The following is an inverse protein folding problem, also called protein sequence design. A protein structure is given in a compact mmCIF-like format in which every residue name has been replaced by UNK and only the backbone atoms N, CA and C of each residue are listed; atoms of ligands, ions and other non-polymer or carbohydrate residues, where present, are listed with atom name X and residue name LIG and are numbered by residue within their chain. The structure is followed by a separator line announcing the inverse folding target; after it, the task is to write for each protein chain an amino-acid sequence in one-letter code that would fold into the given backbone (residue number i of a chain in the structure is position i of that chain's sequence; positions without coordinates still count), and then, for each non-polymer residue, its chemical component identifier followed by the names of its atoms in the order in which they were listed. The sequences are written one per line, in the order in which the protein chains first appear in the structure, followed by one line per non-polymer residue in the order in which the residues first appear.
data_IF_073107380921
#
_entry.id   IF_073107380921
#
_cell.length_a   1.000
_cell.length_b   1.000
_cell.length_c   1.000
_cell.angle_alpha   90.00
_cell.angle_beta   90.00
_cell.angle_gamma   90.00
#
_symmetry.space_group_name_H-M   'P 1'
#
loop_
_entity.id
_entity.type
_entity.pdbx_description
1 polymer ?
#
# COMPACT_ATOMS: atom_id res chain seq x y z
N UNK A 1 -26.99 4.04 -9.73
CA UNK A 1 -26.33 2.23 -8.95
C UNK A 1 -26.38 1.61 -10.59
N UNK A 2 -25.31 1.75 -10.98
CA UNK A 2 -24.80 0.73 -12.31
C UNK A 2 -24.62 -0.56 -11.96
N UNK A 3 -24.72 -1.30 -13.31
CA UNK A 3 -24.25 -2.95 -13.07
C UNK A 3 -23.22 -2.81 -13.24
N UNK A 4 -21.51 -3.36 -12.78
CA UNK A 4 -20.80 -3.96 -13.52
C UNK A 4 -20.62 -4.40 -14.80
N UNK A 5 -21.97 -5.58 -15.03
CA UNK A 5 -22.13 -5.81 -16.50
C UNK A 5 -21.73 -4.98 -17.53
N UNK A 6 -22.41 -3.56 -17.64
CA UNK A 6 -22.32 -2.46 -18.32
C UNK A 6 -20.74 -1.86 -17.95
N UNK A 7 -20.19 -2.45 -17.54
CA UNK A 7 -18.58 -2.01 -17.55
C UNK A 7 -17.83 -3.07 -18.59
N UNK A 8 -18.32 -4.70 -18.33
CA UNK A 8 -17.90 -5.75 -18.98
C UNK A 8 -18.30 -5.65 -20.76
N UNK A 9 -19.44 -4.96 -20.99
CA UNK A 9 -19.60 -4.34 -22.35
C UNK A 9 -18.98 -3.31 -23.03
N UNK A 10 -17.97 -2.34 -22.31
CA UNK A 10 -17.53 -1.43 -22.60
C UNK A 10 -18.72 -0.25 -22.64
N UNK A 11 -19.91 -0.06 -22.72
CA UNK A 11 -20.91 0.46 -22.91
C UNK A 11 -20.75 1.42 -22.15
N UNK A 12 -21.03 1.85 -21.56
CA UNK A 12 -20.79 3.00 -20.41
C UNK A 12 -19.85 4.40 -20.90
N UNK A 13 -20.42 5.10 -20.43
CA UNK A 13 -20.51 6.92 -20.99
C UNK A 13 -18.94 7.08 -21.20
N UNK A 14 -18.01 6.53 -20.34
CA UNK A 14 -16.65 6.89 -19.54
C UNK A 14 -15.82 6.65 -21.26
N UNK A 15 -16.50 5.13 -21.34
CA UNK A 15 -15.51 3.88 -22.73
C UNK A 15 -15.73 4.95 -23.63
N UNK A 16 -17.32 5.21 -23.86
CA UNK A 16 -17.76 6.26 -25.24
C UNK A 16 -17.77 7.25 -25.65
N UNK A 17 -17.37 7.97 -24.54
CA UNK A 17 -17.47 9.69 -24.74
C UNK A 17 -15.87 10.40 -24.72
N UNK A 18 -15.02 9.69 -24.47
CA UNK A 18 -13.55 10.08 -24.44
C UNK A 18 -13.03 9.14 -25.54
N UNK A 19 -12.27 10.02 -26.57
CA UNK A 19 -11.67 9.08 -27.27
C UNK A 19 -10.54 7.86 -27.22
N UNK A 20 -10.93 7.11 -26.73
CA UNK A 20 -10.09 6.08 -26.49
C UNK A 20 -9.89 4.93 -27.50
N UNK A 21 -8.89 5.01 -27.77
CA UNK A 21 -8.57 4.14 -29.21
C UNK A 21 -8.78 2.76 -29.41
N UNK A 22 -9.60 1.91 -30.55
CA UNK A 22 -10.54 1.23 -30.47
C UNK A 22 -9.46 -0.44 -30.22
N UNK A 23 -7.85 -0.41 -30.26
CA UNK A 23 -7.21 -1.23 -29.94
C UNK A 23 -7.19 -1.22 -28.45
N UNK A 24 -6.93 -0.19 -27.35
CA UNK A 24 -7.32 -0.03 -25.90
C UNK A 24 -8.50 -0.64 -25.58
N UNK A 25 -9.81 -0.26 -26.30
CA UNK A 25 -10.94 -0.86 -25.92
C UNK A 25 -11.02 -2.17 -25.69
N UNK A 26 -10.53 -2.87 -26.88
CA UNK A 26 -10.22 -4.02 -27.25
C UNK A 26 -9.30 -4.86 -26.24
N UNK A 27 -8.13 -4.26 -25.52
CA UNK A 27 -7.16 -4.72 -24.43
C UNK A 27 -8.59 -5.16 -23.21
N UNK A 28 -8.73 -3.55 -23.12
CA UNK A 28 -9.57 -3.01 -21.84
C UNK A 28 -10.65 -4.19 -21.12
N UNK A 29 -11.35 -4.88 -22.79
CA UNK A 29 -12.17 -5.63 -22.60
C UNK A 29 -11.59 -6.99 -22.14
N UNK A 30 -10.65 -7.68 -22.75
CA UNK A 30 -9.95 -8.85 -22.35
C UNK A 30 -9.22 -8.65 -21.50
N UNK A 31 -8.90 -7.86 -20.63
CA UNK A 31 -8.23 -8.06 -19.15
C UNK A 31 -9.94 -7.98 -18.05
N UNK A 32 -10.47 -7.15 -18.18
CA UNK A 32 -12.09 -7.05 -17.62
C UNK A 32 -12.60 -8.33 -17.90
N UNK A 33 -12.44 -9.28 -18.57
CA UNK A 33 -12.78 -10.60 -19.11
C UNK A 33 -12.27 -11.35 -18.01
N UNK A 34 -10.54 -11.35 -18.15
CA UNK A 34 -9.50 -12.01 -17.42
C UNK A 34 -10.51 -11.96 -15.64
N UNK A 35 -9.94 -10.68 -15.41
CA UNK A 35 -10.66 -10.20 -13.79
C UNK A 35 -12.05 -10.96 -13.13
N UNK A 36 -13.07 -11.18 -14.24
CA UNK A 36 -13.89 -11.45 -14.09
C UNK A 36 -13.88 -13.61 -13.59
N UNK A 37 -12.90 -14.06 -14.35
CA UNK A 37 -12.75 -14.88 -14.22
C UNK A 37 -11.81 -15.80 -13.51
N UNK A 38 -10.89 -15.11 -12.64
CA UNK A 38 -10.23 -14.69 -11.92
C UNK A 38 -10.93 -14.72 -10.44
N UNK A 39 -11.47 -13.88 -10.21
CA UNK A 39 -12.61 -13.58 -9.09
C UNK A 39 -13.39 -14.76 -9.11
N UNK A 40 -14.29 -15.15 -10.11
CA UNK A 40 -15.11 -16.30 -10.11
C UNK A 40 -14.27 -17.72 -9.76
N UNK A 41 -12.59 -17.86 -10.17
CA UNK A 41 -12.03 -19.11 -9.44
C UNK A 41 -11.73 -19.04 -8.39
N UNK A 42 -11.43 -17.59 -7.55
CA UNK A 42 -10.65 -17.76 -6.31
C UNK A 42 -11.97 -17.46 -5.45
N UNK A 43 -12.91 -16.90 -5.21
CA UNK A 43 -14.04 -16.14 -4.15
C UNK A 43 -14.85 -17.47 -4.43
N UNK A 44 -15.27 -18.78 -4.56
CA UNK A 44 -16.18 -19.83 -4.53
C UNK A 44 -17.63 -19.09 -4.37
N UNK A 45 -18.27 -18.40 -4.83
CA UNK A 45 -19.21 -18.00 -4.88
C UNK A 45 -19.47 -17.02 -3.90
N UNK A 46 -18.98 -16.52 -3.46
CA UNK A 46 -19.06 -15.16 -2.41
C UNK A 46 -18.60 -13.29 -2.53
N UNK A 47 -17.91 -12.98 -4.10
CA UNK A 47 -17.27 -12.23 -4.18
C UNK A 47 -18.41 -11.04 -3.93
N UNK A 48 -18.88 -10.00 -3.23
CA UNK A 48 -19.52 -8.62 -3.48
C UNK A 48 -18.52 -7.34 -4.05
N UNK A 49 -19.55 -7.53 -5.40
CA UNK A 49 -18.87 -6.21 -6.26
C UNK A 49 -19.77 -5.23 -5.74
N UNK A 50 -20.74 -5.14 -4.67
CA UNK A 50 -21.09 -3.58 -3.87
C UNK A 50 -20.42 -2.93 -3.71
N UNK A 51 -19.89 -1.86 -3.69
CA UNK A 51 -18.93 -0.68 -3.32
C UNK A 51 -17.57 -1.25 -4.03
N UNK A 52 -17.22 -2.03 -4.65
CA UNK A 52 -16.34 -2.23 -5.10
C UNK A 52 -15.94 -0.83 -6.46
N UNK A 53 -14.52 -0.34 -6.12
CA UNK A 53 -14.24 0.87 -6.69
C UNK A 53 -13.49 0.33 -8.12
N UNK A 54 -14.18 0.82 -9.40
CA UNK A 54 -13.90 0.61 -10.70
C UNK A 54 -12.55 0.44 -11.15
N UNK A 55 -11.76 1.52 -10.74
CA UNK A 55 -10.45 2.25 -10.75
C UNK A 55 -9.71 0.67 -10.29
N UNK A 56 -9.84 -0.02 -9.09
CA UNK A 56 -9.21 -0.59 -8.58
C UNK A 56 -9.41 -1.49 -8.89
N UNK A 57 -10.69 -2.02 -9.61
CA UNK A 57 -10.97 -3.28 -10.82
C UNK A 57 -10.21 -3.17 -12.22
N UNK A 58 -9.64 -1.79 -12.47
CA UNK A 58 -9.27 -2.05 -13.97
C UNK A 58 -7.64 -2.50 -13.56
N UNK A 59 -6.92 -1.47 -12.01
CA UNK A 59 -6.04 -1.61 -11.65
C UNK A 59 -5.28 -2.77 -11.32
N UNK A 60 -5.66 -3.95 -11.09
CA UNK A 60 -6.04 -5.33 -10.36
C UNK A 60 -6.03 -6.00 -11.51
N UNK A 61 -7.22 -6.12 -12.22
CA UNK A 61 -7.58 -6.78 -13.68
C UNK A 61 -6.01 -6.56 -14.57
N UNK A 62 -5.40 -5.73 -14.71
CA UNK A 62 -4.32 -4.90 -15.90
C UNK A 62 -2.84 -5.43 -15.32
N UNK A 63 -3.07 -5.44 -13.75
CA UNK A 63 -1.95 -5.93 -13.24
C UNK A 63 -2.08 -7.29 -13.30
N UNK A 64 -2.88 -8.25 -12.84
CA UNK A 64 -3.31 -9.52 -13.22
C UNK A 64 -2.87 -10.11 -14.73
N UNK A 65 -3.55 -9.33 -15.48
CA UNK A 65 -3.45 -9.52 -17.36
C UNK A 65 -2.04 -9.51 -17.39
N UNK A 66 -1.19 -8.31 -17.26
CA UNK A 66 -0.49 -8.02 -17.72
C UNK A 66 1.48 -8.78 -16.91
N UNK A 67 1.07 -9.46 -15.67
CA UNK A 67 2.19 -9.92 -14.89
C UNK A 67 2.45 -8.54 -14.06
N UNK A 68 2.25 -6.89 -14.22
CA UNK A 68 2.93 -6.14 -14.31
C UNK A 68 2.10 -5.06 -13.57
N UNK A 69 2.59 -4.47 -12.21
CA UNK A 69 2.01 -3.02 -12.11
C UNK A 69 2.45 -2.07 -12.56
N UNK A 70 3.85 -1.75 -13.03
CA UNK A 70 3.71 -0.80 -13.48
C UNK A 70 3.47 -0.83 -15.14
N UNK A 71 2.78 -1.91 -15.53
CA UNK A 71 2.80 -1.78 -16.92
C UNK A 71 0.79 -1.54 -17.35
N UNK A 72 0.36 -2.05 -15.79
CA UNK A 72 -1.25 -1.36 -15.60
C UNK A 72 -0.87 -0.32 -15.33
N UNK A 73 -0.47 0.36 -14.51
CA UNK A 73 -0.10 1.77 -14.80
C UNK A 73 -0.25 2.56 -15.81
N UNK A 74 0.99 2.55 -16.59
CA UNK A 74 0.69 2.90 -17.86
C UNK A 74 -0.14 2.78 -18.34
N UNK A 75 -1.25 1.90 -18.64
CA UNK A 75 -2.29 1.37 -19.51
C UNK A 75 -3.54 2.27 -18.61
N UNK A 76 -3.29 2.69 -17.60
CA UNK A 76 -4.36 3.07 -16.77
C UNK A 76 -4.38 4.76 -17.35
N UNK A 77 -2.96 5.63 -17.24
CA UNK A 77 -2.78 6.52 -17.25
C UNK A 77 -3.07 6.70 -19.02
N UNK A 78 -2.84 5.94 -20.15
CA UNK A 78 -3.25 6.21 -21.33
C UNK A 78 -4.49 6.17 -21.89
N UNK A 79 -5.21 5.31 -20.85
CA UNK A 79 -6.58 5.17 -21.15
C UNK A 79 -7.40 6.57 -20.80
N UNK A 80 -6.90 7.41 -19.46
CA UNK A 80 -7.45 8.51 -18.76
C UNK A 80 -7.02 9.94 -19.13
N UNK A 81 -6.29 9.57 -20.38
CA UNK A 81 -5.56 10.79 -20.87
C UNK A 81 -4.38 12.06 -20.20
N UNK A 82 -4.31 11.58 -18.92
CA UNK A 82 -3.39 11.44 -18.10
C UNK A 82 -1.80 11.76 -18.97
N UNK A 83 -1.76 13.59 -19.26
CA UNK A 83 -0.44 13.98 -19.83
C UNK A 83 0.74 13.48 -19.30
N UNK A 84 1.53 12.71 -19.97
CA UNK A 84 2.90 11.90 -19.23
C UNK A 84 4.20 12.63 -18.70
N UNK A 85 4.29 13.84 -19.87
CA UNK A 85 4.90 14.93 -20.47
C UNK A 85 5.17 15.80 -18.61
N UNK A 86 3.91 15.82 -18.04
CA UNK A 86 3.75 16.71 -17.08
C UNK A 86 3.41 15.81 -15.55
N UNK A 87 3.01 14.50 -15.75
CA UNK A 87 2.53 13.61 -14.37
C UNK A 87 3.15 12.32 -14.83
N UNK A 88 3.76 11.65 -13.78
CA UNK A 88 4.37 10.60 -13.71
C UNK A 88 4.00 9.66 -12.75
N UNK A 89 3.17 8.76 -12.62
CA UNK A 89 3.07 7.92 -11.28
C UNK A 89 3.87 6.75 -11.16
N UNK A 90 4.34 6.35 -10.32
CA UNK A 90 5.36 5.50 -9.73
C UNK A 90 5.27 4.56 -8.95
N UNK A 91 5.18 3.06 -9.21
CA UNK A 91 5.34 2.45 -7.88
C UNK A 91 6.34 2.37 -6.80
N UNK A 92 6.47 2.64 -5.69
CA UNK A 92 7.31 2.87 -4.83
C UNK A 92 7.92 1.62 -4.29
N UNK A 93 7.91 0.31 -4.96
CA UNK A 93 8.29 -0.88 -5.03
C UNK A 93 7.69 -1.69 -6.09
N UNK A 94 8.96 -2.10 -6.85
CA UNK A 94 8.79 -2.72 -8.35
C UNK A 94 8.73 -4.56 -8.31
N UNK A 95 7.80 -5.21 -7.71
CA UNK A 95 8.22 -6.29 -7.33
C UNK A 95 6.56 -7.27 -7.73
N UNK A 96 6.67 -8.48 -8.06
CA UNK A 96 5.48 -9.10 -8.28
C UNK A 96 5.09 -9.95 -7.46
N UNK A 97 5.99 -10.02 -6.02
CA UNK A 97 5.30 -10.83 -5.18
C UNK A 97 4.85 -9.85 -4.54
N UNK A 98 3.38 -9.86 -3.42
CA UNK A 98 2.69 -9.16 -2.30
C UNK A 98 3.99 -9.04 -1.34
N UNK A 99 4.10 -7.77 -0.95
CA UNK A 99 4.93 -7.54 0.14
C UNK A 99 3.96 -7.11 1.31
N UNK A 100 4.38 -7.43 2.69
CA UNK A 100 3.33 -6.95 3.41
C UNK A 100 4.21 -6.08 4.51
N UNK A 101 3.11 -5.17 5.26
CA UNK A 101 3.84 -4.49 6.27
C UNK A 101 3.62 -4.95 6.98
N UNK A 102 4.18 -4.71 8.44
CA UNK A 102 4.06 -4.45 9.84
C UNK A 102 4.88 -3.54 11.05
N UNK A 103 3.90 -3.68 11.87
CA UNK A 103 4.20 -2.60 12.98
C UNK A 103 4.89 -3.21 14.07
N UNK A 104 5.79 -2.71 14.79
CA UNK A 104 6.19 -2.91 16.19
C UNK A 104 5.90 -1.95 16.99
N UNK A 105 5.13 -2.45 18.17
CA UNK A 105 4.79 -1.36 18.84
C UNK A 105 5.66 -0.97 20.32
N UNK A 106 5.84 0.16 20.79
CA UNK A 106 6.49 0.29 22.28
C UNK A 106 6.16 -0.79 23.16
N UNK A 107 5.45 -1.64 23.54
CA UNK A 107 5.28 -2.57 23.75
C UNK A 107 5.94 -4.20 23.93
N UNK A 108 6.53 -4.13 22.67
CA UNK A 108 7.16 -5.20 21.57
C UNK A 108 6.62 -6.23 20.82
N UNK A 109 4.87 -5.84 21.02
CA UNK A 109 3.76 -6.58 19.87
C UNK A 109 4.30 -6.49 18.47
N UNK A 110 3.86 -7.25 17.85
CA UNK A 110 3.88 -6.86 16.25
C UNK A 110 2.64 -6.93 15.62
N UNK A 111 2.28 -6.15 14.76
CA UNK A 111 1.21 -6.58 13.88
C UNK A 111 1.27 -6.19 12.36
N UNK A 112 0.90 -7.47 12.11
CA UNK A 112 1.81 -7.75 10.28
C UNK A 112 -0.32 -7.59 9.47
N UNK A 113 0.12 -6.85 8.72
CA UNK A 113 -0.75 -6.51 7.81
C UNK A 113 -1.37 -4.88 7.35
N UNK A 114 -1.21 -4.47 6.91
CA UNK A 114 -2.07 -2.92 6.27
C UNK A 114 -2.93 -2.47 7.17
N UNK A 115 -3.92 -3.27 6.70
CA UNK A 115 -5.75 -3.55 7.53
C UNK A 115 -5.05 -4.03 8.75
N UNK A 116 -4.46 -4.77 9.76
CA UNK A 116 -5.01 -4.94 11.06
C UNK A 116 -4.29 -3.73 11.47
N UNK A 117 -3.24 -3.20 11.13
CA UNK A 117 -2.48 -1.62 11.89
C UNK A 117 -3.77 -1.08 11.40
N UNK A 118 -4.40 -0.41 10.71
CA UNK A 118 -5.25 0.61 10.25
C UNK A 118 -6.80 0.43 10.84
N UNK A 119 -7.29 -0.64 9.86
CA UNK A 119 -8.64 -0.82 9.93
C UNK A 119 -8.74 -2.43 10.17
N UNK A 120 -9.10 -3.03 11.25
CA UNK A 120 -9.18 -4.39 11.71
C UNK A 120 -10.27 -4.92 11.03
N UNK A 121 -9.70 -6.22 10.39
CA UNK A 121 -11.33 -6.98 10.21
C UNK A 121 -12.44 -7.25 11.68
N UNK A 122 -13.44 -7.34 11.86
CA UNK A 122 -14.10 -7.25 13.36
C UNK A 122 -13.59 -8.51 14.14
N UNK A 123 -14.44 -8.77 15.10
CA UNK A 123 -13.39 -9.73 16.39
C UNK A 123 -13.45 -11.53 15.86
N UNK A 124 -14.09 -11.76 15.24
CA UNK A 124 -14.74 -12.99 14.33
C UNK A 124 -13.21 -13.98 13.29
N UNK A 125 -12.56 -12.97 13.05
CA UNK A 125 -11.36 -12.81 12.44
C UNK A 125 -9.99 -12.98 13.12
N UNK A 126 -10.41 -12.30 13.84
CA UNK A 126 -8.64 -12.07 15.46
C UNK A 126 -8.46 -13.67 15.74
N UNK A 127 -7.57 -14.45 15.24
CA UNK A 127 -6.82 -15.58 15.40
C UNK A 127 -5.58 -15.64 15.20
N UNK A 128 -5.36 -15.04 16.45
CA UNK A 128 -3.53 -15.07 17.04
C UNK A 128 -2.72 -13.33 16.78
N UNK A 129 -3.48 -13.12 18.75
CA UNK A 129 -2.29 -12.32 19.30
C UNK A 129 -2.13 -13.77 20.38
N UNK A 130 -0.35 -14.34 19.48
CA UNK A 130 0.05 -15.45 20.44
C UNK A 130 1.41 -14.92 21.15
N UNK A 131 1.12 -14.82 22.68
CA UNK A 131 1.87 -14.46 23.22
C UNK A 131 3.34 -15.80 22.94
N UNK A 132 4.75 -14.99 22.90
CA UNK A 132 5.89 -15.64 22.41
C UNK A 132 6.09 -16.61 23.57
N UNK A 133 6.39 -18.23 23.22
CA UNK A 133 7.23 -19.24 23.94
C UNK A 133 7.50 -20.00 22.88
N UNK A 134 9.14 -19.88 22.72
CA UNK A 134 10.05 -20.82 21.84
C UNK A 134 10.36 -20.80 20.60
N UNK A 135 11.04 -20.69 19.43
CA UNK A 135 11.15 -20.63 18.46
C UNK A 135 10.50 -21.93 17.51
N UNK A 136 9.91 -21.59 16.31
CA UNK A 136 9.50 -22.28 15.15
C UNK A 136 8.88 -20.97 14.05
N UNK A 137 9.30 -21.20 12.84
CA UNK A 137 8.69 -20.33 12.04
C UNK A 137 7.29 -19.74 11.62
N UNK A 138 7.34 -18.30 11.94
CA UNK A 138 5.80 -17.67 11.79
C UNK A 138 5.42 -17.86 10.09
N UNK A 139 4.21 -19.24 10.70
CA UNK A 139 2.98 -19.48 9.25
C UNK A 139 2.44 -18.46 9.50
N UNK A 140 2.10 -17.46 8.20
CA UNK A 140 1.40 -16.23 7.33
C UNK A 140 -0.31 -17.26 6.74
N UNK A 141 -0.85 -17.48 7.32
CA UNK A 141 -2.11 -17.68 7.18
C UNK A 141 -3.11 -16.52 6.32
N UNK A 142 -3.33 -16.66 5.67
CA UNK A 142 -4.46 -15.69 4.46
C UNK A 142 -4.86 -14.24 4.47
N UNK A 143 -3.34 -13.88 3.97
CA UNK A 143 -3.36 -12.93 3.11
C UNK A 143 -4.23 -13.26 1.76
N UNK A 144 -4.77 -12.38 1.63
CA UNK A 144 -5.53 -13.12 0.05
C UNK A 144 -4.10 -12.72 -1.07
N UNK A 145 -3.61 -13.39 -1.70
CA UNK A 145 -2.58 -13.80 -2.27
C UNK A 145 -3.23 -13.45 -3.80
N UNK A 146 -3.23 -12.44 -4.69
CA UNK A 146 -3.57 -12.44 -5.92
C UNK A 146 -2.96 -12.67 -6.44
N UNK A 147 -2.04 -13.41 -6.56
CA UNK A 147 -0.44 -14.11 -7.19
C UNK A 147 -0.40 -15.30 -7.62
N UNK A 148 -1.06 -16.77 -7.29
CA UNK A 148 -1.08 -17.60 -7.69
C UNK A 148 -2.59 -17.59 -9.01
N UNK A 149 -1.89 -17.94 -9.90
CA UNK A 149 -2.31 -18.08 -10.86
C UNK A 149 -1.90 -18.95 -11.49
N UNK A 150 -2.55 -20.30 -11.52
CA UNK A 150 -1.46 -21.82 -12.37
C UNK A 150 -1.62 -20.85 -13.88
N UNK A 151 -0.60 -20.46 -14.51
CA UNK A 151 0.15 -20.66 -15.58
C UNK A 151 -0.67 -21.77 -16.31
N UNK A 152 -1.50 -22.09 -17.54
CA UNK A 152 -1.73 -22.97 -18.63
C UNK A 152 -0.20 -22.68 -19.51
N UNK A 153 0.60 -23.99 -19.70
CA UNK A 153 1.98 -23.97 -20.59
C UNK A 153 1.05 -23.53 -22.10
N UNK A 154 1.40 -22.76 -22.58
CA UNK A 154 1.68 -22.07 -24.13
C UNK A 154 3.17 -22.13 -24.61
N UNK A 155 3.58 -22.51 -25.66
CA UNK A 155 4.66 -22.49 -26.33
C UNK A 155 5.28 -21.20 -26.40
N UNK A 156 6.46 -20.78 -25.79
CA UNK A 156 7.11 -19.68 -26.18
C UNK A 156 7.29 -19.32 -27.34
N UNK A 157 7.47 -18.09 -27.48
CA UNK A 157 7.95 -17.41 -28.70
C UNK A 157 9.54 -17.45 -28.98
N UNK A 158 10.34 -17.38 -30.14
CA UNK A 158 11.50 -17.44 -29.95
C UNK A 158 12.21 -15.95 -29.64
N UNK A 159 12.71 -15.82 -28.67
CA UNK A 159 13.38 -14.85 -28.28
C UNK A 159 15.07 -15.18 -29.17
N UNK A 160 15.42 -14.15 -29.76
CA UNK A 160 16.64 -13.54 -30.32
C UNK A 160 17.84 -13.02 -29.58
N UNK A 161 18.74 -13.43 -29.34
CA UNK A 161 20.18 -13.16 -28.84
C UNK A 161 20.38 -12.41 -27.44
N UNK A 162 20.71 -13.16 -26.62
CA UNK A 162 21.84 -13.04 -25.75
C UNK A 162 22.21 -13.92 -24.96
N UNK A 163 23.70 -14.23 -25.53
CA UNK A 163 24.53 -14.98 -24.69
C UNK A 163 24.54 -15.19 -23.46
N UNK A 164 24.45 -16.37 -22.96
CA UNK A 164 24.79 -17.08 -21.36
C UNK A 164 26.04 -17.61 -21.50
N UNK A 165 26.99 -17.12 -20.46
CA UNK A 165 27.82 -17.62 -20.51
C UNK A 165 27.66 -18.97 -19.11
N UNK A 166 28.90 -20.00 -19.47
CA UNK A 166 28.81 -21.00 -19.02
C UNK A 166 29.73 -21.51 -17.73
N UNK A 167 29.30 -21.63 -16.42
CA UNK A 167 29.71 -22.49 -15.30
C UNK A 167 29.16 -22.73 -14.02
N UNK A 168 28.39 -23.68 -13.75
CA UNK A 168 28.52 -24.02 -12.25
C UNK A 168 27.60 -25.71 -12.41
N UNK A 169 27.92 -26.31 -11.45
CA UNK A 169 28.24 -27.70 -11.12
C UNK A 169 27.21 -28.05 -10.75
N UNK A 170 26.59 -29.46 -10.79
CA UNK A 170 25.52 -29.52 -10.55
C UNK A 170 25.63 -30.35 -9.11
N UNK A 171 24.55 -29.96 -8.46
CA UNK A 171 24.14 -30.84 -7.17
C UNK A 171 23.14 -31.83 -7.07
N UNK A 172 23.06 -32.96 -5.92
CA UNK A 172 23.27 -34.07 -6.22
C UNK A 172 21.11 -34.10 -6.14
N UNK A 173 20.73 -35.21 -6.51
CA UNK A 173 19.57 -35.97 -6.70
C UNK A 173 18.99 -36.34 -5.21
N UNK A 174 17.55 -35.76 -4.31
CA UNK A 174 16.98 -36.42 -3.94
C UNK A 174 15.59 -37.47 -3.85
N UNK A 175 15.90 -38.28 -3.04
CA UNK A 175 15.45 -39.54 -2.77
C UNK A 175 13.72 -39.58 -2.43
N UNK A 176 13.39 -40.28 -3.51
CA UNK A 176 11.47 -40.68 -3.72
C UNK A 176 10.54 -40.84 -2.44
N UNK A 177 9.75 -41.00 -2.09
CA UNK A 177 8.54 -41.43 -0.81
C UNK A 177 7.89 -41.33 -1.78
N UNK A 178 7.50 -43.04 -1.28
CA UNK A 178 5.83 -43.37 -1.71
C UNK A 178 4.71 -43.34 -0.76
N UNK A 179 4.20 -42.93 -1.56
CA UNK A 179 2.46 -42.58 -0.85
C UNK A 179 1.77 -44.07 -0.39
N UNK A 180 1.27 -44.24 0.36
CA UNK A 180 0.38 -45.30 1.34
C UNK A 180 -1.02 -44.76 1.73
N UNK A 181 -1.54 -45.58 1.31
CA UNK A 181 -3.09 -45.02 1.51
C UNK A 181 -3.07 -46.34 2.69
N UNK A 182 -4.13 -45.97 3.26
CA UNK A 182 -5.04 -46.60 4.56
C UNK A 182 -6.66 -46.49 4.43
N UNK A 183 -7.25 -47.98 4.18
CA UNK A 183 -8.64 -47.48 4.20
C UNK A 183 -9.27 -47.72 5.74
N UNK A 184 -10.46 -47.09 5.82
CA UNK A 184 -11.05 -47.83 7.50
C UNK A 184 -11.35 -46.64 8.48
N UNK A 185 -12.74 -45.85 8.09
CA UNK A 185 -13.03 -45.10 9.44
C UNK A 185 -14.75 -44.64 9.15
N UNK A 186 -15.75 -45.28 8.65
CA UNK A 186 -17.10 -44.83 8.92
C UNK A 186 -17.77 -43.43 8.70
N UNK A 187 -18.38 -43.71 7.48
CA UNK A 187 -19.58 -42.69 7.51
C UNK A 187 -20.52 -42.10 8.73
N UNK A 188 -20.42 -40.88 9.25
CA UNK A 188 -21.66 -40.90 9.93
C UNK A 188 -22.62 -39.32 9.22
N UNK A 189 -24.13 -39.36 8.98
CA UNK A 189 -24.51 -38.08 8.43
C UNK A 189 -24.73 -37.43 9.47
N UNK A 190 -24.76 -36.24 8.50
CA UNK A 190 -25.07 -35.14 9.41
C UNK A 190 -26.07 -34.07 10.43
N UNK A 191 -26.26 -34.06 11.44
CA UNK A 191 -27.42 -33.16 11.75
C UNK A 191 -27.28 -31.76 11.36
N UNK A 192 -28.52 -31.33 11.40
CA UNK A 192 -29.25 -29.82 10.43
C UNK A 192 -28.28 -28.76 10.89
N UNK A 193 -27.94 -28.28 9.57
CA UNK A 193 -27.44 -27.25 9.33
C UNK A 193 -28.12 -25.76 10.35
N UNK A 194 -27.86 -24.87 11.38
CA UNK A 194 -28.17 -23.78 11.25
C UNK A 194 -28.23 -22.64 10.20
N UNK A 195 -28.99 -21.78 9.70
CA UNK A 195 -28.45 -21.29 8.57
C UNK A 195 -27.03 -20.42 8.75
N UNK A 196 -25.92 -21.05 8.50
CA UNK A 196 -24.94 -20.20 8.30
C UNK A 196 -24.89 -18.73 7.61
N UNK A 197 -25.80 -17.67 8.11
CA UNK A 197 -25.42 -16.43 7.41
C UNK A 197 -24.58 -16.11 5.99
N UNK A 198 -24.03 -15.77 5.34
CA UNK A 198 -23.43 -15.72 4.34
C UNK A 198 -22.89 -14.31 4.57
N UNK A 199 -22.35 -13.90 5.73
CA UNK A 199 -21.35 -12.44 5.93
C UNK A 199 -20.07 -12.42 5.00
N UNK A 200 -20.86 -11.54 3.97
CA UNK A 200 -19.81 -11.03 3.26
C UNK A 200 -18.37 -10.90 3.84
N UNK A 201 -17.17 -11.25 2.82
CA UNK A 201 -15.75 -11.22 3.48
C UNK A 201 -15.53 -9.79 2.68
N UNK A 202 -15.92 -8.84 2.83
CA UNK A 202 -15.70 -7.71 2.42
C UNK A 202 -14.78 -7.01 3.74
N UNK A 203 -13.47 -6.02 3.17
CA UNK A 203 -13.39 -5.20 4.21
C UNK A 203 -14.30 -3.76 4.23
N UNK A 204 -14.63 -3.39 5.40
CA UNK A 204 -15.88 -2.02 5.23
C UNK A 204 -14.32 -1.26 5.93
N UNK A 205 -14.28 -0.10 4.98
CA UNK A 205 -13.41 0.86 4.71
C UNK A 205 -13.88 2.03 5.51
N UNK A 206 -13.84 2.65 7.15
CA UNK A 206 -14.80 3.11 7.72
C UNK A 206 -13.52 4.25 8.32
N UNK A 207 -13.21 5.57 8.23
CA UNK A 207 -12.61 6.15 8.91
C UNK A 207 -13.19 7.10 10.84
N UNK A 208 -13.61 6.80 10.84
CA UNK A 208 -14.10 6.58 12.18
C UNK A 208 -13.43 5.88 13.24
N UNK A 209 -13.03 7.01 14.23
CA UNK A 209 -11.83 6.61 15.40
C UNK A 209 -13.24 6.16 16.27
N UNK A 210 -14.54 6.59 16.51
CA UNK A 210 -15.35 5.89 17.36
C UNK A 210 -15.50 4.20 16.55
N UNK A 211 -15.38 3.69 15.66
CA UNK A 211 -15.55 2.68 15.16
C UNK A 211 -14.55 1.78 15.56
N UNK A 212 -13.40 2.43 16.07
CA UNK A 212 -12.60 1.23 15.65
C UNK A 212 -11.35 1.71 16.87
N UNK A 213 -11.09 0.77 17.76
CA UNK A 213 -10.20 1.31 19.17
C UNK A 213 -8.93 1.57 18.61
N UNK A 214 -8.28 2.34 19.86
CA UNK A 214 -6.50 3.01 19.64
C UNK A 214 -6.02 1.76 19.61
N UNK A 215 -4.73 1.25 18.72
CA UNK A 215 -3.80 0.51 19.32
C UNK A 215 -3.36 0.40 20.37
N UNK A 216 -3.05 -0.61 21.48
CA UNK A 216 -2.86 -0.86 22.73
C UNK A 216 -1.04 0.20 23.31
N UNK A 217 -0.49 0.42 22.57
CA UNK A 217 0.72 1.48 22.87
C UNK A 217 1.18 1.95 21.33
N UNK A 218 1.91 2.70 21.39
CA UNK A 218 2.35 3.45 20.23
C UNK A 218 3.02 2.83 19.13
N UNK A 219 3.17 3.12 17.92
CA UNK A 219 4.17 2.23 17.09
C UNK A 219 5.37 2.57 16.95
N UNK A 220 6.29 1.94 16.97
CA UNK A 220 7.53 2.35 17.56
C UNK A 220 8.42 2.36 15.76
N UNK A 221 7.81 1.54 15.16
CA UNK A 221 8.85 1.03 13.68
C UNK A 221 7.96 0.12 12.86
N UNK A 222 7.83 0.50 11.47
CA UNK A 222 7.33 0.00 10.09
C UNK A 222 8.12 -0.41 9.24
N UNK A 223 8.14 -2.18 9.44
CA UNK A 223 9.06 -2.76 8.90
C UNK A 223 8.05 -3.58 7.57
N UNK A 224 8.81 -4.44 6.45
CA UNK A 224 8.49 -5.11 5.18
C UNK A 224 8.71 -6.75 6.37
N UNK A 225 7.52 -7.49 5.78
CA UNK A 225 7.19 -8.72 5.63
C UNK A 225 7.30 -9.31 4.45
N UNK A 226 8.03 -10.59 4.10
CA UNK A 226 8.22 -11.62 2.94
C UNK A 226 6.48 -12.22 3.35
N UNK A 227 6.18 -13.02 2.37
CA UNK A 227 5.30 -13.76 2.42
C UNK A 227 5.25 -14.97 3.08
N UNK A 228 6.63 -15.33 3.67
CA UNK A 228 7.62 -16.27 5.24
C UNK A 228 7.24 -15.96 6.38
N UNK A 229 6.73 -14.47 6.79
CA UNK A 229 6.56 -13.79 7.63
C UNK A 229 8.19 -13.18 8.10
N UNK A 230 8.94 -13.55 7.39
CA UNK A 230 10.06 -12.78 7.83
C UNK A 230 10.81 -11.17 7.38
N UNK A 231 11.46 -10.82 8.03
CA UNK A 231 11.82 -9.39 7.76
C UNK A 231 12.34 -9.03 6.47
N UNK A 232 12.05 -8.46 5.82
CA UNK A 232 12.91 -7.64 4.40
C UNK A 232 12.91 -6.59 3.95
N UNK A 233 13.97 -6.23 3.24
CA UNK A 233 14.28 -5.07 3.25
C UNK A 233 13.98 -5.03 0.95
N UNK A 234 12.73 -4.20 0.81
CA UNK A 234 12.54 -4.46 -0.66
C UNK A 234 12.91 -3.22 -1.44
N UNK A 235 13.73 -3.61 -2.74
CA UNK A 235 14.26 -2.48 -3.33
C UNK A 235 13.19 -1.52 -4.00
N UNK A 236 13.71 -0.62 -3.88
CA UNK A 236 12.67 1.01 -4.40
C UNK A 236 12.37 0.59 -5.37
N UNK A 237 11.97 1.60 -6.27
CA UNK A 237 11.83 1.32 -7.90
C UNK A 237 12.96 2.47 -7.94
N UNK A 238 13.72 2.60 -8.98
CA UNK A 238 14.90 3.09 -10.07
C UNK A 238 14.27 4.35 -9.91
N UNK A 239 13.05 4.45 -10.94
CA UNK A 239 12.76 5.73 -11.42
C UNK A 239 12.25 6.84 -10.27
N UNK A 240 11.81 6.08 -9.55
CA UNK A 240 11.21 6.67 -7.79
C UNK A 240 12.36 7.10 -7.39
N UNK A 241 13.36 6.25 -6.91
CA UNK A 241 14.25 7.16 -6.22
C UNK A 241 15.30 8.36 -7.52
N UNK A 242 15.12 7.90 -8.74
CA UNK A 242 16.01 9.26 -9.34
C UNK A 242 14.74 10.38 -9.79
N UNK A 243 13.40 10.21 -9.33
CA UNK A 243 12.39 11.41 -8.89
C UNK A 243 12.74 12.20 -7.89
N UNK A 244 13.16 11.34 -6.73
CA UNK A 244 13.70 12.55 -5.43
C UNK A 244 14.53 12.97 -5.45
N UNK A 245 15.69 12.39 -5.97
CA UNK A 245 17.21 12.86 -6.27
C UNK A 245 16.76 14.40 -7.49
N UNK A 246 15.83 13.96 -8.17
CA UNK A 246 15.73 15.11 -9.15
C UNK A 246 14.54 16.18 -8.82
N UNK A 247 13.44 16.18 -7.80
CA UNK A 247 12.83 16.82 -6.87
C UNK A 247 13.50 17.78 -6.38
N UNK A 248 12.86 19.41 -6.55
CA UNK A 248 13.50 20.17 -6.34
C UNK A 248 12.47 20.64 -4.72
N UNK A 249 11.06 19.71 -4.69
CA UNK A 249 10.17 19.85 -3.93
C UNK A 249 9.62 18.68 -3.68
N UNK A 250 9.30 18.12 -2.05
CA UNK A 250 8.64 16.70 -1.81
C UNK A 250 7.69 17.46 -0.88
N UNK A 251 6.06 16.86 -1.48
CA UNK A 251 5.06 17.15 -0.75
C UNK A 251 4.44 15.75 -0.07
N UNK A 252 4.74 15.60 1.34
CA UNK A 252 4.48 14.46 1.85
C UNK A 252 2.39 15.08 1.58
N UNK A 253 1.42 14.29 1.38
CA UNK A 253 0.37 14.17 0.72
C UNK A 253 -0.80 13.91 2.09
N UNK A 254 -1.81 14.23 2.92
CA UNK A 254 -2.25 14.37 3.78
C UNK A 254 -2.73 12.08 3.53
N UNK A 255 -2.59 11.47 5.00
CA UNK A 255 -2.94 10.17 4.70
C UNK A 255 -2.44 9.35 6.32
N UNK A 256 -2.78 8.44 6.60
CA UNK A 256 -2.30 7.13 7.63
C UNK A 256 -0.70 7.44 8.16
N UNK A 257 -0.18 8.37 8.67
CA UNK A 257 1.38 8.46 9.15
C UNK A 257 1.86 6.73 8.78
N UNK A 258 1.83 5.68 9.51
CA UNK A 258 1.83 4.58 9.50
C UNK A 258 1.64 3.91 8.48
N UNK A 259 0.51 3.95 8.10
CA UNK A 259 0.45 2.64 6.77
C UNK A 259 0.47 3.75 5.39
N UNK A 260 0.53 4.83 5.20
CA UNK A 260 0.61 5.53 3.75
C UNK A 260 1.86 6.03 4.13
N UNK A 261 2.36 7.06 4.63
CA UNK A 261 3.63 7.83 4.24
C UNK A 261 5.10 7.46 4.67
N UNK A 262 4.98 6.96 5.68
CA UNK A 262 6.07 6.04 6.69
C UNK A 262 6.54 5.02 5.89
N UNK A 263 5.74 3.73 5.02
CA UNK A 263 6.16 2.85 4.39
C UNK A 263 6.94 2.98 3.04
N UNK A 264 6.27 4.40 3.11
CA UNK A 264 7.87 5.19 1.51
C UNK A 264 9.01 4.71 1.70
N UNK A 265 9.30 5.71 3.07
CA UNK A 265 10.16 6.01 3.74
C UNK A 265 11.07 5.49 3.98
N UNK A 266 10.43 4.54 5.31
CA UNK A 266 11.18 2.98 5.58
C UNK A 266 12.36 1.85 4.57
N UNK A 267 12.04 2.29 2.91
CA UNK A 267 12.80 1.45 2.51
C UNK A 267 13.80 1.63 2.29
N UNK A 268 15.03 1.93 2.25
CA UNK A 268 16.64 2.10 1.90
C UNK A 268 16.64 1.69 0.59
N UNK A 269 17.60 3.54 -0.06
CA UNK A 269 17.97 4.35 0.96
C UNK A 269 16.72 5.38 1.21
N UNK A 270 15.67 5.62 0.88
CA UNK A 270 14.30 6.72 0.33
C UNK A 270 14.92 7.34 1.61
N UNK A 271 14.37 7.43 3.30
CA UNK A 271 15.09 8.05 4.18
C UNK A 271 16.33 8.92 4.15
N UNK A 272 17.18 8.51 3.23
CA UNK A 272 19.13 9.01 3.86
C UNK A 272 18.80 10.16 2.15
N UNK A 273 18.12 10.01 0.94
CA UNK A 273 17.72 10.69 0.33
C UNK A 273 17.07 12.06 0.55
N UNK A 274 15.92 11.96 0.91
CA UNK A 274 14.85 12.73 1.77
C UNK A 274 15.68 13.31 3.01
N UNK A 275 16.27 13.10 3.72
CA UNK A 275 17.21 14.06 4.67
C UNK A 275 17.98 14.59 5.03
N UNK A 276 19.12 13.95 4.00
CA UNK A 276 20.40 14.53 3.12
C UNK A 276 20.45 14.72 1.82
N UNK A 277 19.34 14.99 0.85
CA UNK A 277 19.65 15.08 -0.24
C UNK A 277 19.86 16.37 -0.69
N UNK A 278 19.14 16.58 -2.10
CA UNK A 278 19.09 18.36 -2.46
C UNK A 278 17.74 18.79 -2.49
N UNK A 279 17.13 18.23 -2.00
CA UNK A 279 15.47 18.90 -2.48
C UNK A 279 15.24 20.11 -0.90
N UNK A 280 15.15 21.18 -1.79
CA UNK A 280 14.61 22.28 -1.12
C UNK A 280 13.67 22.46 -0.16
N UNK A 281 12.59 22.16 -0.44
CA UNK A 281 11.08 22.31 0.75
C UNK A 281 11.13 20.67 0.73
N UNK A 282 10.43 20.70 1.69
CA UNK A 282 9.58 19.30 2.03
C UNK A 282 8.75 19.56 3.18
N UNK A 283 7.16 19.92 2.14
CA UNK A 283 6.41 19.79 2.54
C UNK A 283 5.34 18.89 3.19
N UNK A 284 4.77 18.73 4.31
CA UNK A 284 4.11 17.97 5.31
C UNK A 284 2.89 18.35 5.32
N UNK A 285 1.90 17.72 4.65
CA UNK A 285 0.24 18.08 5.15
C UNK A 285 0.13 16.95 5.94
N UNK A 286 -0.47 18.21 7.62
CA UNK A 286 -0.67 17.53 8.66
C UNK A 286 -2.18 16.31 8.74
N UNK A 287 -2.08 15.55 9.10
CA UNK A 287 -3.35 14.99 8.94
C UNK A 287 -4.45 15.73 9.79
N UNK A 288 -6.18 15.94 9.53
CA UNK A 288 -6.80 16.69 9.97
C UNK A 288 -7.51 16.59 11.10
N UNK A 289 -7.57 14.87 11.16
CA UNK A 289 -8.09 14.21 12.60
C UNK A 289 -6.96 13.45 13.00
N UNK A 290 -7.19 12.71 14.11
CA UNK A 290 -6.12 11.52 14.71
C UNK A 290 -7.50 10.36 14.07
N UNK A 291 -5.98 9.18 13.91
CA UNK A 291 -6.62 8.07 13.70
C UNK A 291 -6.32 7.06 14.91
N UNK A 292 -6.65 5.56 14.40
CA UNK A 292 -6.19 4.48 15.40
C UNK A 292 -4.89 4.41 15.74
N UNK A 293 -3.80 4.99 14.22
CA UNK A 293 -2.44 4.72 14.39
C UNK A 293 -1.66 5.54 15.12
N UNK A 294 -2.41 7.13 15.23
CA UNK A 294 -1.61 7.94 16.05
C UNK A 294 -2.33 8.72 17.16
N UNK A 295 -2.99 7.71 17.94
CA UNK A 295 -3.63 8.50 19.20
C UNK A 295 -3.30 9.47 20.46
N UNK A 296 -3.78 10.78 20.07
CA UNK A 296 -2.76 11.56 21.14
C UNK A 296 -1.47 12.28 20.54
N UNK A 297 -1.51 12.42 19.42
CA UNK A 297 -0.29 12.45 18.66
C UNK A 297 -0.85 14.24 18.44
N UNK A 298 0.27 15.18 18.45
CA UNK A 298 0.57 16.73 17.97
C UNK A 298 1.46 16.19 17.38
N UNK A 299 1.17 17.77 16.34
CA UNK A 299 2.09 17.76 15.22
C UNK A 299 3.91 17.82 14.86
N UNK A 300 3.88 17.37 16.73
CA UNK A 300 5.62 17.61 17.07
C UNK A 300 6.06 16.19 16.66
N UNK A 301 4.85 14.89 17.59
CA UNK A 301 4.90 13.45 16.87
C UNK A 301 5.09 13.40 16.26
N UNK A 302 4.29 13.62 15.14
CA UNK A 302 4.46 13.18 13.39
C UNK A 302 5.66 13.62 13.19
N UNK A 303 6.29 14.80 13.45
CA UNK A 303 7.54 15.01 13.10
C UNK A 303 8.53 14.44 13.08
N UNK A 304 8.43 14.08 14.76
CA UNK A 304 9.27 12.47 14.95
C UNK A 304 9.63 11.46 14.38
N UNK A 305 8.52 11.12 14.56
CA UNK A 305 8.08 9.73 13.72
C UNK A 305 8.65 9.78 12.20
N UNK A 306 8.52 10.76 11.60
CA UNK A 306 9.47 10.90 10.13
C UNK A 306 10.42 10.93 10.40
N UNK A 307 11.03 11.51 11.53
CA UNK A 307 12.79 11.25 11.42
C UNK A 307 13.41 10.17 11.74
N UNK A 308 12.34 9.49 12.67
CA UNK A 308 13.17 8.60 13.12
C UNK A 308 13.30 7.24 12.26
N UNK A 309 11.84 7.52 11.51
CA UNK A 309 12.36 6.39 10.09
C UNK A 309 13.01 6.67 9.40
N UNK A 310 13.66 8.15 8.91
CA UNK A 310 14.43 8.23 7.93
C UNK A 310 15.69 7.78 8.43
N UNK A 311 15.76 8.36 9.75
CA UNK A 311 17.31 7.69 10.53
C UNK A 311 17.85 6.51 10.80
N UNK A 312 16.60 5.72 11.00
CA UNK A 312 16.96 4.57 11.60
C UNK A 312 17.82 3.89 10.12
N UNK A 313 17.88 4.19 9.10
CA UNK A 313 17.97 3.53 8.02
C UNK A 313 19.85 4.43 7.63
N UNK A 314 20.27 5.30 8.10
CA UNK A 314 21.49 5.72 8.32
C UNK A 314 22.39 4.92 8.04
N UNK A 315 23.92 4.56 8.02
CA UNK A 315 24.94 3.88 7.98
C UNK A 315 25.51 4.55 9.33
N UNK A 316 26.29 3.99 10.04
CA UNK A 316 26.48 3.97 11.44
C UNK A 316 27.37 4.91 11.32
N UNK A 317 27.45 6.35 12.67
CA UNK A 317 28.52 6.99 12.79
C UNK A 317 28.17 8.53 12.19
N UNK A 318 27.18 8.58 11.31
CA UNK A 318 26.23 9.95 11.32
C UNK A 318 25.80 10.85 12.30
N UNK A 319 25.40 11.54 12.09
CA UNK A 319 24.46 12.81 12.80
C UNK A 319 23.04 12.12 13.34
N UNK A 320 22.38 12.18 14.01
CA UNK A 320 21.06 11.79 14.04
C UNK A 320 20.11 12.43 12.92
N UNK A 321 19.03 11.65 12.63
CA UNK A 321 18.19 12.88 11.96
C UNK A 321 17.39 13.65 12.54
N UNK A 322 17.01 14.80 12.34
CA UNK A 322 16.44 15.57 13.24
C UNK A 322 14.71 15.88 12.15
N UNK A 323 13.55 16.59 12.83
CA UNK A 323 12.14 16.95 11.75
C UNK A 323 13.13 18.11 10.77
N UNK A 324 13.83 19.06 11.03
CA UNK A 324 13.93 19.92 10.09
C UNK A 324 15.17 19.14 8.66
N UNK A 325 15.64 18.10 8.74
CA UNK A 325 16.07 17.12 7.71
C UNK A 325 15.10 16.48 6.94
N UNK A 326 13.80 16.16 7.31
CA UNK A 326 12.71 15.34 6.82
C UNK A 326 11.65 16.76 6.60
N UNK A 327 11.61 17.49 6.83
CA UNK A 327 10.37 18.20 6.97
C UNK A 327 10.52 19.83 6.88
N UNK A 328 10.65 20.78 5.53
CA UNK A 328 10.24 22.41 6.31
C UNK A 328 10.04 23.25 6.23
N UNK A 329 8.45 22.48 5.56
CA UNK A 329 6.78 23.11 5.80
C UNK A 329 6.10 22.20 6.69
N UNK A 330 5.79 22.41 7.28
CA UNK A 330 4.56 22.00 8.34
C UNK A 330 2.94 23.07 7.39
N UNK A 331 2.17 22.00 6.87
CA UNK A 331 0.64 22.55 6.56
C UNK A 331 -0.20 22.01 7.49
N UNK A 332 -1.33 22.56 8.31
CA UNK A 332 -2.08 22.60 8.47
C UNK A 332 -3.66 23.09 8.51
N UNK A 333 -4.98 22.56 8.66
CA UNK A 333 -6.08 23.29 8.78
C UNK A 333 -5.97 23.93 10.40
N UNK A 334 -6.68 25.09 10.01
CA UNK A 334 -7.34 25.98 11.06
C UNK A 334 -8.49 25.02 12.27
N UNK A 335 -9.53 24.43 11.43
CA UNK A 335 -10.31 23.65 12.16
C UNK A 335 -10.03 22.08 12.12
N UNK A 336 -8.70 21.69 11.88
CA UNK A 336 -7.80 20.83 12.21
C UNK A 336 -8.46 20.15 13.71
N UNK A 337 -8.63 18.79 14.13
CA UNK A 337 -8.29 18.43 15.54
C UNK A 337 -6.66 18.18 16.36
N UNK A 338 -6.04 17.87 15.44
CA UNK A 338 -4.71 17.35 15.61
C UNK A 338 -3.67 19.14 16.39
N UNK A 339 -3.14 18.95 17.19
CA UNK A 339 -2.81 19.90 18.06
C UNK A 339 -1.62 20.15 16.99
N UNK A 340 -1.45 21.95 16.73
CA UNK A 340 -0.14 22.68 16.66
C UNK A 340 0.01 23.50 17.39
N UNK A 341 1.54 23.40 17.60
CA UNK A 341 2.68 24.53 18.19
C UNK A 341 3.00 25.37 17.81
N UNK A 342 2.71 26.27 16.67
CA UNK A 342 3.46 27.22 16.24
C UNK A 342 5.22 27.21 17.14
N UNK A 343 5.19 27.65 17.98
CA UNK A 343 6.42 27.91 18.50
C UNK A 343 6.93 27.09 18.58
N UNK A 344 6.52 25.64 18.92
CA UNK A 344 7.75 24.70 18.68
C UNK A 344 8.01 24.23 17.59
N UNK A 345 7.26 24.33 16.63
CA UNK A 345 7.66 24.04 15.01
C UNK A 345 8.48 25.05 14.70
N UNK A 346 8.67 26.81 15.13
CA UNK A 346 9.77 27.30 14.93
C UNK A 346 10.90 27.09 15.60
N UNK A 347 10.89 26.70 16.80
CA UNK A 347 12.06 26.38 17.24
C UNK A 347 13.03 24.79 17.05
N UNK A 348 12.06 23.95 16.36
CA UNK A 348 12.68 22.91 15.41
C UNK A 348 12.85 23.11 13.96
N UNK A 349 13.20 24.48 13.80
CA UNK A 349 13.58 25.14 12.07
C UNK A 349 12.22 24.80 11.06
N UNK A 350 11.09 24.33 11.56
CA UNK A 350 10.34 23.98 10.26
C UNK A 350 9.13 25.25 10.48
N UNK A 351 8.80 25.87 9.53
CA UNK A 351 7.75 27.20 8.90
C UNK A 351 6.50 26.22 9.32
N UNK A 352 5.98 26.68 9.93
CA UNK A 352 4.11 26.48 10.52
C UNK A 352 3.35 27.32 9.08
N UNK A 353 2.13 26.42 8.22
CA UNK A 353 1.70 27.04 7.16
C UNK A 353 0.18 26.91 7.67
N UNK A 354 -0.83 27.77 8.43
CA UNK A 354 -1.77 27.34 8.52
C UNK A 354 -2.91 27.53 7.40
N UNK A 355 -3.43 27.13 6.94
CA UNK A 355 -4.73 27.26 6.53
C UNK A 355 -5.94 26.93 6.50
N UNK A 356 -6.98 27.13 5.80
CA UNK A 356 -8.47 26.76 5.70
C UNK A 356 -9.04 28.22 6.93
N UNK A 357 -10.32 27.67 7.25
CA UNK A 357 -11.09 26.50 7.46
C UNK A 357 -11.50 26.20 6.14
N UNK A 358 -12.37 24.57 6.34
CA UNK A 358 -12.66 23.89 5.21
C UNK A 358 -14.05 23.80 5.38
N UNK A 359 -15.00 23.28 4.82
CA UNK A 359 -16.29 23.01 5.20
C UNK A 359 -16.31 21.54 6.76
N UNK A 360 -15.96 20.87 5.63
CA UNK A 360 -15.99 19.65 6.11
C UNK A 360 -14.56 19.25 7.07
N UNK A 361 -13.50 19.70 7.17
CA UNK A 361 -12.53 19.48 8.00
C UNK A 361 -11.44 19.25 7.36
N UNK A 362 -11.81 18.89 6.20
CA UNK A 362 -10.38 18.12 5.67
C UNK A 362 -9.96 19.09 4.41
N UNK A 363 -8.70 18.48 3.73
CA UNK A 363 -8.11 19.62 2.77
C UNK A 363 -8.75 19.36 1.25
N UNK A 364 -8.80 20.52 0.89
CA UNK A 364 -9.76 20.93 -0.84
C UNK A 364 -8.17 20.99 -1.45
N UNK A 365 -8.88 21.10 -2.93
CA UNK A 365 -7.88 21.50 -3.91
C UNK A 365 -7.44 22.99 -4.08
N UNK A 366 -7.99 24.23 -3.02
CA UNK A 366 -8.20 25.35 -3.03
C UNK A 366 -7.50 26.14 -1.85
N UNK A 367 -7.83 25.42 -0.81
CA UNK A 367 -6.75 25.14 -0.04
C UNK A 367 -5.09 24.77 -0.30
N UNK A 368 -4.91 23.69 -0.48
CA UNK A 368 -4.11 22.79 -1.06
C UNK A 368 -3.18 23.84 -1.82
N UNK A 369 -3.63 24.39 -2.82
CA UNK A 369 -3.17 25.39 -3.69
C UNK A 369 -2.37 26.66 -3.69
N UNK A 370 -3.49 27.37 -2.33
CA UNK A 370 -2.99 28.38 -1.62
C UNK A 370 -1.59 28.24 -0.40
N UNK A 371 -1.81 26.96 -0.01
CA UNK A 371 -0.52 27.22 0.88
C UNK A 371 0.81 26.51 -0.01
N UNK A 372 0.87 25.91 -0.59
CA UNK A 372 1.57 25.58 -2.04
C UNK A 372 2.35 27.15 -2.57
N UNK A 373 1.14 27.91 -3.13
CA UNK A 373 1.76 29.09 -3.69
C UNK A 373 2.30 30.04 -2.60
N UNK A 374 1.69 29.91 -1.51
CA UNK A 374 2.86 30.70 -0.52
C UNK A 374 3.87 30.26 -0.49
N UNK A 375 4.24 28.75 -0.24
CA UNK A 375 5.58 28.16 0.42
C UNK A 375 6.47 28.31 -0.92
N UNK A 376 6.17 28.49 -2.27
CA UNK A 376 6.57 28.21 -3.56
C UNK A 376 7.28 29.81 -3.68
N UNK A 377 6.25 31.16 -3.08
CA UNK A 377 6.76 32.54 -3.11
C UNK A 377 7.89 32.83 -1.89
N UNK A 378 8.08 31.85 -0.89
CA UNK A 378 9.01 32.56 0.33
C UNK A 378 10.20 31.42 -0.35
#
# INVERSE_FOLDING_TARGET
MQSPFQAVKLTHLLFVSQGIPGDRKETIRSFLVYLQNAILKKAQRGFNFKKASIGNLFLSGASLFLGSVPSAIFLFVSVTGISQDSIRVIPVINTSSTVTIAAELEDGSIIAGQSEISHPSGPDNALSTRETVGGAGLRAEAVFPLTRATTPSFPEPPVLGAEEDEDHAPLPLSPEFTLSVSPDADIVSPSPLSPIATRSRNLEFTKDASAIPPLPSRILRIFYLSTHGLEIHPRPNSTFLQSLREASILVYAPGSLYTSVIPCLALKPVGELVARGTIAKKVFLLNAMDDRETPEYDAVDYLWALADTCGRNFADGGRPCEPKDVVTHLVYLRNGKVKVDEGELRTLDIEPVAVGPTQDGLFDDGVVKDALARILEA
#
